data_IF_456448406190
#
_entry.id   IF_456448406190
#
_cell.length_a   1.000
_cell.length_b   1.000
_cell.length_c   1.000
_cell.angle_alpha   90.00
_cell.angle_beta   90.00
_cell.angle_gamma   90.00
#
_symmetry.space_group_name_H-M   'P 1'
#
loop_
_entity.id
_entity.type
_entity.pdbx_description
1 polymer ?
#
# COMPACT_ATOMS: atom_id res chain seq x y z
N UNK A 1 -6.89 1.04 -3.21
CA UNK A 1 -6.11 0.81 -2.47
C UNK A 1 -4.45 0.11 -2.95
N UNK A 2 -4.23 -0.88 -2.53
CA UNK A 2 -2.74 -1.88 -2.52
C UNK A 2 -2.69 -2.14 -3.72
N UNK A 3 -3.44 -2.73 -4.30
CA UNK A 3 -3.49 -3.29 -5.54
C UNK A 3 -3.17 -2.15 -7.00
N UNK A 4 -3.18 -0.72 -7.04
CA UNK A 4 -3.34 0.60 -7.58
C UNK A 4 -2.11 0.53 -7.89
N UNK A 5 -1.02 0.37 -6.99
CA UNK A 5 0.70 0.37 -7.46
C UNK A 5 0.79 -0.78 -8.13
N UNK A 6 0.32 -1.70 -8.05
CA UNK A 6 0.28 -3.26 -9.23
C UNK A 6 -0.08 -3.29 -10.11
N UNK A 7 -0.92 -2.52 -10.15
CA UNK A 7 -1.74 -2.30 -11.94
C UNK A 7 -1.19 -1.34 -12.33
N UNK A 8 -0.81 0.05 -11.59
CA UNK A 8 0.62 0.88 -12.34
C UNK A 8 1.80 -0.24 -12.89
N UNK A 9 2.33 -0.88 -12.41
CA UNK A 9 3.36 -2.12 -12.48
C UNK A 9 3.21 -2.66 -13.93
N UNK A 10 1.91 -3.44 -13.61
CA UNK A 10 1.53 -3.85 -14.65
C UNK A 10 0.87 -2.94 -16.45
N UNK A 11 0.59 -1.79 -15.92
CA UNK A 11 0.37 -1.14 -17.33
C UNK A 11 1.72 -0.81 -18.10
N UNK A 12 2.93 -0.93 -16.82
CA UNK A 12 4.00 -0.42 -17.74
C UNK A 12 4.72 -1.68 -18.09
N UNK A 13 4.52 -2.97 -17.60
CA UNK A 13 4.38 -4.26 -18.11
C UNK A 13 3.65 -4.86 -19.46
N UNK A 14 2.97 -4.95 -19.82
CA UNK A 14 1.85 -5.27 -20.75
C UNK A 14 1.37 -4.34 -21.48
N UNK A 15 1.75 -4.19 -22.34
CA UNK A 15 1.51 -3.07 -23.65
C UNK A 15 -0.04 -3.49 -24.46
N UNK A 16 -0.74 -4.04 -24.14
CA UNK A 16 -2.12 -4.59 -23.78
C UNK A 16 -2.97 -3.89 -23.41
N UNK A 17 -2.81 -3.97 -22.57
CA UNK A 17 -3.40 -2.52 -21.34
C UNK A 17 -3.50 -1.05 -22.48
N UNK A 18 -4.83 -0.98 -22.17
CA UNK A 18 -5.10 0.56 -22.95
C UNK A 18 -5.33 1.53 -21.97
N UNK A 19 -6.17 1.01 -20.74
CA UNK A 19 -6.11 1.65 -20.02
C UNK A 19 -5.97 1.54 -18.39
N UNK A 20 -5.46 2.76 -17.44
CA UNK A 20 -5.85 1.98 -16.05
C UNK A 20 -6.26 3.15 -14.96
N UNK A 21 -7.06 2.35 -14.57
CA UNK A 21 -7.87 3.12 -13.17
C UNK A 21 -7.21 2.85 -11.97
N UNK A 22 -6.91 3.83 -11.07
CA UNK A 22 -6.98 3.44 -9.91
C UNK A 22 -7.24 4.23 -8.70
N UNK A 23 -7.99 3.87 -7.63
CA UNK A 23 -8.80 4.45 -6.88
C UNK A 23 -8.10 3.99 -5.38
N UNK A 24 -7.50 5.41 -4.39
CA UNK A 24 -6.83 5.50 -3.44
C UNK A 24 -5.35 4.35 -3.34
N UNK A 25 -4.28 4.66 -4.69
CA UNK A 25 -3.91 3.65 -4.32
C UNK A 25 -2.39 3.67 -3.33
N UNK A 26 -1.77 3.11 -3.51
CA UNK A 26 -0.52 2.54 -2.51
C UNK A 26 0.50 2.02 -2.98
N UNK A 27 1.95 2.59 -3.16
CA UNK A 27 3.02 2.16 -3.82
C UNK A 27 3.08 1.00 -2.35
N UNK A 28 2.74 -0.45 -2.77
CA UNK A 28 3.18 -1.52 -1.33
C UNK A 28 4.45 -1.25 -1.10
N UNK A 29 5.39 -1.24 -2.27
CA UNK A 29 6.98 -1.40 -1.84
C UNK A 29 7.13 -0.39 -1.16
N UNK A 30 6.56 0.46 -1.33
CA UNK A 30 7.38 2.23 -0.05
C UNK A 30 6.95 1.88 0.78
N UNK A 31 5.21 1.37 1.07
CA UNK A 31 5.22 1.95 2.64
C UNK A 31 5.53 0.55 3.04
N UNK A 32 5.89 -0.40 2.91
CA UNK A 32 6.47 -1.78 3.45
C UNK A 32 7.94 -1.57 3.91
N UNK A 33 8.67 -0.62 3.12
CA UNK A 33 10.07 -0.27 3.40
C UNK A 33 10.04 0.56 4.02
N UNK A 34 9.41 1.69 4.15
CA UNK A 34 9.55 2.84 4.93
C UNK A 34 8.26 3.62 6.15
N UNK A 35 7.09 2.18 5.99
CA UNK A 35 6.35 3.16 6.47
C UNK A 35 5.17 4.26 5.77
N UNK A 36 4.26 4.65 6.84
CA UNK A 36 3.70 5.50 6.01
C UNK A 36 4.26 7.01 6.62
N UNK A 37 4.20 8.14 5.48
CA UNK A 37 4.31 9.91 6.01
C UNK A 37 5.74 9.70 5.85
N UNK A 38 6.71 8.66 4.80
CA UNK A 38 8.03 8.43 4.51
C UNK A 38 8.72 9.83 4.53
N UNK A 39 7.80 10.83 3.41
CA UNK A 39 8.79 11.97 3.31
C UNK A 39 8.77 12.89 4.55
N UNK A 40 8.51 12.90 5.71
CA UNK A 40 8.93 13.53 6.95
C UNK A 40 9.92 12.82 7.95
N UNK A 41 10.55 11.77 7.12
CA UNK A 41 11.60 11.26 7.40
C UNK A 41 13.14 11.46 6.28
N UNK A 42 14.49 11.80 7.43
CA UNK A 42 15.10 11.98 6.81
C UNK A 42 15.43 10.48 6.23
N UNK A 43 16.81 10.52 4.97
CA UNK A 43 16.96 9.50 4.54
C UNK A 43 17.74 8.23 5.51
N UNK A 44 18.85 8.85 6.05
CA UNK A 44 19.05 7.76 7.15
C UNK A 44 18.28 7.19 8.40
N UNK A 45 17.26 7.95 8.73
CA UNK A 45 16.12 7.29 9.27
C UNK A 45 15.78 6.35 8.46
N UNK A 46 14.68 6.39 7.82
CA UNK A 46 14.57 5.46 6.80
C UNK A 46 15.48 4.28 6.55
N UNK A 47 16.76 4.61 6.40
CA UNK A 47 17.66 3.43 5.67
C UNK A 47 17.76 2.54 7.39
N UNK A 48 17.67 3.00 8.33
CA UNK A 48 18.18 2.60 9.16
C UNK A 48 16.61 1.74 9.92
N UNK A 49 15.96 2.46 9.48
CA UNK A 49 14.30 1.27 9.57
C UNK A 49 14.43 0.19 8.75
N UNK A 50 14.61 0.09 7.57
CA UNK A 50 15.02 -0.69 6.52
C UNK A 50 15.38 -1.61 7.22
N UNK A 51 17.09 -1.12 7.46
CA UNK A 51 17.60 -2.77 7.41
C UNK A 51 16.86 -2.99 9.09
N UNK A 52 16.18 -2.47 10.18
CA UNK A 52 16.14 -3.29 11.14
C UNK A 52 15.32 -4.32 10.97
N UNK A 53 13.97 -3.69 9.80
CA UNK A 53 12.85 -4.41 9.23
C UNK A 53 13.42 -6.07 9.07
N UNK A 54 14.81 -5.61 7.95
CA UNK A 54 15.37 -6.95 7.15
C UNK A 54 16.40 -8.11 8.41
N UNK A 55 16.44 -7.45 9.05
CA UNK A 55 16.97 -8.19 10.40
C UNK A 55 16.11 -8.98 10.85
N UNK A 56 14.98 -8.26 11.24
CA UNK A 56 13.95 -8.93 12.28
C UNK A 56 12.94 -10.22 11.09
N UNK A 57 12.93 -9.42 9.95
CA UNK A 57 12.31 -10.59 8.62
C UNK A 57 13.40 -12.27 8.37
N UNK A 58 14.54 -11.45 8.81
CA UNK A 58 15.39 -12.81 7.96
C UNK A 58 15.58 -13.73 9.35
N UNK A 59 15.74 -12.88 10.37
CA UNK A 59 15.36 -13.92 11.92
C UNK A 59 14.13 -14.79 11.90
N UNK A 60 13.28 -14.01 11.52
CA UNK A 60 12.06 -14.52 11.51
C UNK A 60 11.84 -16.01 10.89
N UNK A 61 12.45 -15.87 9.17
CA UNK A 61 12.17 -16.87 8.33
C UNK A 61 13.16 -18.16 8.74
N UNK A 62 14.14 -18.26 9.46
CA UNK A 62 14.98 -18.94 10.20
C UNK A 62 14.05 -19.92 10.93
N UNK A 63 13.35 -19.08 12.11
CA UNK A 63 12.35 -19.50 13.02
C UNK A 63 11.02 -19.93 12.35
N UNK A 64 10.57 -19.66 11.14
CA UNK A 64 9.36 -19.91 10.60
C UNK A 64 9.58 -21.52 9.39
N UNK A 65 11.01 -21.84 9.25
CA UNK A 65 11.46 -22.52 8.38
C UNK A 65 11.68 -24.24 9.67
N UNK A 66 12.63 -23.61 10.76
CA UNK A 66 12.44 -24.79 11.89
C UNK A 66 10.87 -25.25 12.24
N UNK A 67 10.33 -24.09 12.80
CA UNK A 67 9.18 -24.66 13.23
C UNK A 67 7.94 -25.18 12.44
N UNK A 68 8.16 -24.85 11.32
CA UNK A 68 7.32 -25.27 9.97
C UNK A 68 5.94 -24.62 10.74
N UNK A 69 6.12 -23.06 11.02
CA UNK A 69 4.93 -22.27 11.44
C UNK A 69 5.45 -20.78 10.72
N UNK A 70 4.22 -19.66 10.68
CA UNK A 70 4.60 -18.29 10.04
C UNK A 70 4.19 -17.66 11.02
N UNK A 71 4.71 -16.49 11.47
CA UNK A 71 4.49 -15.26 12.34
C UNK A 71 3.95 -14.56 11.21
N UNK A 72 2.56 -13.98 11.49
CA UNK A 72 1.60 -13.11 11.07
C UNK A 72 2.36 -11.39 10.96
N UNK A 73 2.61 -10.76 10.23
CA UNK A 73 3.03 -8.97 10.43
C UNK A 73 2.00 -8.51 11.18
N UNK A 74 0.86 -8.85 10.85
CA UNK A 74 -0.15 -8.12 11.46
C UNK A 74 -1.15 -7.51 10.01
N UNK A 75 -2.85 -7.15 10.49
CA UNK A 75 -3.07 -6.93 9.72
C UNK A 75 -3.94 -5.50 9.95
N UNK A 76 -5.76 -5.04 10.14
CA UNK A 76 -6.41 -4.51 10.61
C UNK A 76 -6.64 -4.78 11.97
N UNK A 77 -6.54 -3.88 13.24
CA UNK A 77 -6.34 -4.47 14.22
C UNK A 77 -7.98 -4.81 15.02
N UNK A 78 -7.54 -6.06 15.55
CA UNK A 78 -9.17 -6.40 16.03
C UNK A 78 -9.85 -5.56 16.83
N UNK A 79 -8.77 -4.41 17.71
CA UNK A 79 -9.85 -3.92 18.50
C UNK A 79 -8.90 -1.85 18.40
N UNK A 80 -9.72 -1.17 18.63
CA UNK A 80 -9.21 0.09 18.70
C UNK A 80 -9.30 0.98 19.60
N UNK A 81 -8.52 1.80 19.62
CA UNK A 81 -8.64 2.85 21.08
C UNK A 81 -8.06 4.06 21.11
N UNK A 82 -7.89 5.29 21.95
CA UNK A 82 -7.52 6.46 21.59
C UNK A 82 -6.19 6.58 21.04
N UNK A 83 -5.44 6.03 21.04
CA UNK A 83 -4.00 6.17 20.55
C UNK A 83 -3.62 5.68 19.29
N UNK A 84 -4.99 4.72 19.11
CA UNK A 84 -4.77 4.28 17.46
C UNK A 84 -5.18 5.36 16.55
N UNK A 85 -4.19 5.22 15.59
CA UNK A 85 -4.39 6.10 13.95
C UNK A 85 -5.73 6.50 14.05
N UNK A 86 -6.30 7.72 13.51
CA UNK A 86 -7.62 7.73 13.00
C UNK A 86 -7.82 7.31 11.45
N UNK A 87 -6.81 6.78 10.91
CA UNK A 87 -6.93 6.17 9.95
C UNK A 87 -7.24 4.97 9.55
N UNK A 88 -6.28 4.36 11.06
CA UNK A 88 -6.65 2.51 11.13
C UNK A 88 -7.55 2.12 11.85
N UNK A 89 -8.32 3.24 12.25
CA UNK A 89 -9.72 3.64 13.21
C UNK A 89 -10.46 2.98 11.66
N UNK A 90 -10.64 4.16 10.46
CA UNK A 90 -11.24 4.06 9.38
C UNK A 90 -11.10 2.72 8.05
N UNK A 91 -9.56 2.09 8.16
CA UNK A 91 -9.95 1.04 8.23
C UNK A 91 -10.25 -0.36 8.98
N UNK A 92 -10.25 -0.10 10.83
CA UNK A 92 -11.17 -1.20 11.21
C UNK A 92 -12.50 -0.91 11.12
N UNK A 93 -13.39 -0.13 11.26
CA UNK A 93 -14.74 0.51 10.87
C UNK A 93 -15.35 0.00 9.55
N UNK A 94 -13.99 -0.01 8.16
CA UNK A 94 -14.68 -0.31 7.38
C UNK A 94 -14.46 -2.00 7.19
N UNK A 95 -13.15 -2.80 7.41
CA UNK A 95 -12.59 -4.50 7.27
C UNK A 95 -13.54 -5.30 8.11
N UNK A 96 -13.66 -4.64 9.62
CA UNK A 96 -14.05 -5.83 10.82
C UNK A 96 -15.41 -5.54 10.86
N UNK A 97 -15.79 -4.40 11.12
CA UNK A 97 -17.49 -3.69 11.95
C UNK A 97 -18.66 -3.51 10.97
N UNK A 98 -17.77 -3.11 9.31
CA UNK A 98 -19.37 -2.28 8.49
C UNK A 98 -19.23 -2.82 7.45
N UNK A 99 -19.17 -2.29 6.40
CA UNK A 99 -19.49 -2.72 4.90
C UNK A 99 -18.46 -3.69 4.16
N UNK A 100 -17.54 -3.30 4.54
CA UNK A 100 -16.19 -4.28 4.23
C UNK A 100 -16.25 -5.78 5.05
N UNK A 101 -16.70 -5.75 5.76
CA UNK A 101 -16.35 -7.19 6.65
C UNK A 101 -17.29 -8.10 6.39
N UNK A 102 -16.51 -9.19 6.15
CA UNK A 102 -16.89 -10.89 5.25
C UNK A 102 -16.24 -11.66 5.98
N UNK A 103 -17.27 -12.73 6.89
CA UNK A 103 -16.58 -13.91 7.17
C UNK A 103 -16.28 -14.64 6.63
N UNK A 104 -15.86 -14.33 5.11
CA UNK A 104 -14.79 -15.26 3.90
C UNK A 104 -13.47 -14.54 4.03
N UNK A 105 -13.85 -13.20 4.30
CA UNK A 105 -12.36 -12.15 4.08
C UNK A 105 -11.27 -12.19 5.17
N UNK A 106 -10.64 -13.43 5.46
CA UNK A 106 -9.77 -13.88 6.51
C UNK A 106 -9.01 -12.80 5.91
N UNK A 107 -8.54 -12.40 5.23
CA UNK A 107 -6.82 -12.01 5.17
C UNK A 107 -7.29 -10.15 5.14
N UNK A 108 -8.64 -9.46 5.63
CA UNK A 108 -8.68 -8.33 5.89
C UNK A 108 -8.15 -7.85 7.39
N UNK A 109 -8.49 -9.29 8.65
CA UNK A 109 -8.05 -8.80 9.55
C UNK A 109 -6.49 -9.25 10.19
N UNK A 110 -6.14 -10.63 9.35
CA UNK A 110 -4.94 -11.37 9.52
C UNK A 110 -3.61 -10.81 8.69
N UNK A 111 -3.53 -9.73 8.06
CA UNK A 111 -2.25 -9.27 7.27
C UNK A 111 -1.61 -10.53 6.44
N UNK A 112 -0.20 -10.34 6.04
CA UNK A 112 0.31 -11.31 5.77
C UNK A 112 1.33 -11.59 6.73
N UNK A 113 2.16 -12.76 6.21
CA UNK A 113 3.45 -13.52 7.03
C UNK A 113 4.32 -12.28 7.09
N UNK A 114 5.00 -12.35 8.34
CA UNK A 114 6.09 -11.27 8.43
C UNK A 114 7.22 -11.48 7.31
N UNK A 115 7.51 -12.65 7.04
CA UNK A 115 8.31 -13.66 5.75
C UNK A 115 8.31 -12.81 4.29
N UNK A 116 7.04 -12.03 3.86
CA UNK A 116 6.71 -12.07 2.67
C UNK A 116 6.91 -10.36 2.98
N UNK A 117 7.25 -9.96 3.70
CA UNK A 117 7.82 -8.42 3.86
C UNK A 117 8.71 -8.00 2.88
N UNK A 118 10.09 -8.58 2.71
CA UNK A 118 11.19 -8.33 2.17
C UNK A 118 10.88 -8.33 0.45
N UNK A 119 9.96 -9.42 0.21
CA UNK A 119 9.28 -9.88 -1.15
C UNK A 119 9.11 -8.09 -1.53
N UNK A 120 8.00 -7.68 -1.09
CA UNK A 120 7.55 -6.75 -1.20
C UNK A 120 8.52 -5.33 -1.10
N UNK A 121 9.10 -5.19 -0.25
CA UNK A 121 10.59 -4.32 -0.33
C UNK A 121 11.25 -4.41 -1.44
N UNK A 122 11.72 -5.52 -2.30
CA UNK A 122 12.67 -6.22 -3.14
C UNK A 122 11.72 -5.87 -4.47
N UNK A 123 10.60 -5.24 -4.86
CA UNK A 123 9.53 -5.17 -5.78
C UNK A 123 8.92 -3.63 -6.13
N UNK A 124 9.90 -2.86 -6.39
CA UNK A 124 10.15 -1.54 -6.71
C UNK A 124 8.95 -1.03 -7.78
N UNK A 125 7.88 -0.99 -7.36
CA UNK A 125 6.33 -1.00 -8.37
C UNK A 125 6.33 -0.11 -9.55
N UNK A 126 6.86 1.30 -8.89
CA UNK A 126 6.59 2.44 -10.01
C UNK A 126 7.69 2.81 -10.63
N UNK A 127 9.02 1.70 -10.81
CA UNK A 127 10.38 2.15 -11.69
C UNK A 127 10.11 2.31 -12.76
N UNK A 128 9.18 1.83 -13.79
CA UNK A 128 8.69 2.05 -15.17
C UNK A 128 7.28 2.50 -15.15
N UNK A 129 7.26 3.23 -14.43
CA UNK A 129 5.68 4.26 -14.63
C UNK A 129 5.73 5.22 -15.84
N UNK A 130 6.98 5.85 -15.76
CA UNK A 130 7.12 6.88 -16.75
C UNK A 130 7.15 6.29 -18.10
N UNK A 131 7.12 4.94 -18.40
CA UNK A 131 7.00 4.38 -19.66
C UNK A 131 5.52 3.92 -20.22
N UNK A 132 4.71 4.31 -19.18
CA UNK A 132 3.28 3.89 -19.31
C UNK A 132 2.78 4.61 -20.65
N UNK A 133 2.52 4.44 -21.54
CA UNK A 133 2.14 5.17 -22.79
C UNK A 133 0.54 4.80 -22.81
N UNK A 134 -0.29 3.84 -21.84
CA UNK A 134 -1.57 3.70 -21.98
C UNK A 134 -2.39 4.57 -21.46
N UNK A 135 -3.62 5.06 -21.50
CA UNK A 135 -4.11 6.29 -20.48
C UNK A 135 -4.20 6.17 -19.13
N UNK A 136 -3.94 6.36 -18.31
CA UNK A 136 -4.21 6.51 -16.88
C UNK A 136 -4.84 7.53 -15.86
N UNK A 137 -5.83 7.36 -15.15
CA UNK A 137 -6.83 8.26 -14.62
C UNK A 137 -6.80 7.40 -13.01
N UNK A 138 -5.95 8.31 -12.28
CA UNK A 138 -5.95 8.11 -10.46
C UNK A 138 -6.93 9.10 -9.72
N UNK A 139 -7.44 8.31 -8.81
CA UNK A 139 -8.67 8.76 -8.07
C UNK A 139 -7.91 8.62 -6.47
N UNK A 140 -8.14 9.76 -6.10
CA UNK A 140 -7.51 9.85 -4.70
C UNK A 140 -8.57 10.83 -3.57
N UNK A 141 -9.11 10.44 -2.48
CA UNK A 141 -9.38 11.61 -1.26
C UNK A 141 -8.50 12.72 -1.01
N UNK A 142 -8.86 14.03 -0.87
CA UNK A 142 -8.27 15.02 -0.08
C UNK A 142 -7.86 14.48 0.90
N UNK A 143 -8.86 14.11 1.60
CA UNK A 143 -8.13 14.10 3.64
C UNK A 143 -7.82 12.51 3.58
N UNK A 144 -7.59 11.72 2.38
CA UNK A 144 -7.13 10.32 2.61
C UNK A 144 -5.28 10.16 3.05
N UNK A 145 -5.01 9.60 4.28
CA UNK A 145 -3.58 9.77 4.58
C UNK A 145 -2.81 8.90 4.08
N UNK A 146 -3.09 8.06 2.55
CA UNK A 146 -2.37 7.88 1.75
C UNK A 146 -2.52 8.84 0.18
N UNK A 147 -2.67 10.23 0.48
CA UNK A 147 -2.93 10.94 -0.71
C UNK A 147 -1.98 10.95 -1.86
N UNK A 148 -0.58 10.94 -0.78
CA UNK A 148 1.24 11.42 -1.38
C UNK A 148 1.11 10.35 -2.45
N UNK A 149 0.94 8.99 -2.28
CA UNK A 149 1.44 8.16 -2.81
C UNK A 149 1.01 8.25 -4.69
N UNK A 150 -0.59 8.46 -4.65
CA UNK A 150 -1.04 9.14 -5.96
C UNK A 150 -0.44 9.75 -6.43
N UNK A 151 -0.09 11.27 -5.65
CA UNK A 151 0.67 12.38 -5.90
C UNK A 151 2.40 12.46 -6.83
N UNK A 152 2.35 11.24 -5.60
CA UNK A 152 4.18 11.10 -6.40
C UNK A 152 4.24 9.95 -7.32
N UNK A 153 2.93 8.79 -7.55
CA UNK A 153 3.56 8.23 -8.67
C UNK A 153 2.82 9.21 -9.74
N UNK A 154 1.59 9.78 -9.58
CA UNK A 154 1.36 10.73 -10.54
C UNK A 154 2.50 11.34 -11.35
N UNK A 155 3.28 11.98 -10.62
CA UNK A 155 4.51 12.98 -11.44
C UNK A 155 5.85 12.27 -11.90
N UNK A 156 5.69 10.96 -11.91
CA UNK A 156 6.20 9.90 -12.60
C UNK A 156 5.52 10.00 -14.30
N UNK A 157 4.78 9.82 -14.21
CA UNK A 157 3.86 9.66 -15.52
C UNK A 157 3.63 10.44 -16.76
N UNK A 158 3.99 9.91 -17.44
CA UNK A 158 4.87 10.57 -18.56
C UNK A 158 3.65 10.86 -20.08
N UNK A 159 2.79 11.91 -20.73
CA UNK A 159 2.54 12.46 -21.76
C UNK A 159 1.07 12.77 -21.00
N UNK A 160 -0.12 12.94 -21.90
CA UNK A 160 -0.96 14.16 -22.11
C UNK A 160 -2.46 13.13 -21.76
N UNK A 161 -2.39 12.00 -21.98
CA UNK A 161 -3.39 10.96 -21.43
C UNK A 161 -3.25 10.49 -19.90
N UNK A 162 -2.96 11.26 -19.22
CA UNK A 162 -2.87 11.15 -17.18
C UNK A 162 -3.58 12.35 -16.86
N UNK A 163 -4.51 11.27 -15.95
CA UNK A 163 -5.10 12.66 -14.95
C UNK A 163 -4.96 11.62 -13.64
N UNK A 164 -5.62 13.17 -12.56
CA UNK A 164 -5.49 12.90 -11.21
C UNK A 164 -6.55 13.49 -10.90
N UNK A 165 -7.43 12.85 -9.89
CA UNK A 165 -8.65 13.64 -9.56
C UNK A 165 -8.62 13.40 -7.99
N UNK A 166 -8.62 14.69 -7.45
CA UNK A 166 -8.66 14.41 -5.81
C UNK A 166 -10.15 14.80 -5.73
N UNK A 167 -10.47 14.35 -4.92
CA UNK A 167 -12.11 14.50 -4.42
C UNK A 167 -12.26 14.85 -3.23
N UNK A 168 -13.21 16.12 -2.90
CA UNK A 168 -12.52 17.05 -1.80
C UNK A 168 -13.61 15.85 -0.61
N UNK A 169 -12.86 16.76 0.50
CA UNK A 169 -13.22 16.21 1.66
C UNK A 169 -13.69 14.46 2.31
N UNK A 170 -13.23 13.90 0.79
CA UNK A 170 -13.18 12.15 1.13
C UNK A 170 -11.99 11.47 1.93
N UNK A 171 -11.95 10.79 2.61
CA UNK A 171 -10.80 9.81 3.18
C UNK A 171 -10.51 8.15 2.68
N UNK A 172 -9.78 7.63 2.85
CA UNK A 172 -9.40 6.66 2.31
C UNK A 172 -10.16 5.67 1.81
N UNK A 173 -10.82 5.47 2.43
CA UNK A 173 -12.26 3.99 2.24
C UNK A 173 -13.63 4.79 2.25
N UNK A 174 -13.78 5.83 1.74
CA UNK A 174 -14.90 6.10 1.36
C UNK A 174 -14.98 6.35 -0.16
N UNK A 175 -13.96 6.02 -0.82
CA UNK A 175 -13.77 5.07 -2.32
C UNK A 175 -13.61 3.84 -2.30
N UNK A 176 -14.26 3.13 -1.43
CA UNK A 176 -14.24 1.64 -1.51
C UNK A 176 -15.85 1.35 -2.05
N UNK A 177 -16.52 2.02 -2.08
CA UNK A 177 -18.38 1.31 -2.22
C UNK A 177 -19.18 3.08 -3.08
#
# INVERSE_FOLDING_TARGET
CGWGGFALNAAAMDTRIKATVTSTMYDMSRVIANGYFDYEKDASVLKKERMALRKQVNEQRTIDYKTGTYKMAGGVPKEVDEKTPWFVKDYHDYYAEKIGYSPRSFGSTTGATLSSLTAFMNMPLLSYSDEIESAVLMIHGEKAHSRYFSEDAFKKLQGENKELVIIPGVVHTDLYY
#
